data_IF_140403099067
#
_entry.id   IF_140403099067
#
_cell.length_a   1.000
_cell.length_b   1.000
_cell.length_c   1.000
_cell.angle_alpha   90.00
_cell.angle_beta   90.00
_cell.angle_gamma   90.00
#
_symmetry.space_group_name_H-M   'P 1'
#
loop_
_entity.id
_entity.type
_entity.pdbx_description
1 polymer ?
#
# COMPACT_ATOMS: atom_id res chain seq x y z
N UNK A 1 2.56 1.62 -15.04
CA UNK A 1 1.24 0.83 -14.69
C UNK A 1 1.60 0.28 -13.32
N UNK A 2 0.58 -0.08 -13.09
CA UNK A 2 0.58 -0.61 -11.40
C UNK A 2 1.01 -2.43 -11.55
N UNK A 3 2.04 -2.92 -11.11
CA UNK A 3 2.56 -4.31 -11.89
C UNK A 3 2.79 -4.85 -10.24
N UNK A 4 2.31 -4.56 -9.01
CA UNK A 4 2.43 -4.99 -7.96
C UNK A 4 0.97 -5.93 -7.42
N UNK A 5 1.42 -7.15 -6.96
CA UNK A 5 0.22 -7.67 -6.72
C UNK A 5 -0.58 -7.67 -5.53
N UNK A 6 0.49 -7.84 -4.65
CA UNK A 6 -0.17 -7.51 -2.91
C UNK A 6 0.75 -6.77 -2.60
N UNK A 7 0.65 -5.87 -1.65
CA UNK A 7 2.05 -5.22 -0.92
C UNK A 7 1.33 -4.93 0.61
N UNK A 8 2.23 -5.21 1.82
CA UNK A 8 1.81 -4.93 2.96
C UNK A 8 2.83 -3.15 3.15
N UNK A 9 2.10 -2.82 4.63
CA UNK A 9 2.99 -1.50 4.75
C UNK A 9 4.47 -1.21 4.70
N UNK A 10 5.20 -2.76 4.77
CA UNK A 10 6.85 -2.64 5.00
C UNK A 10 7.35 -2.83 3.78
N UNK A 11 6.58 -3.35 2.70
CA UNK A 11 6.83 -3.63 1.12
C UNK A 11 6.58 -2.13 0.66
N UNK A 12 5.62 -0.99 0.54
CA UNK A 12 5.44 -0.14 0.35
C UNK A 12 6.87 0.71 0.62
N UNK A 13 7.01 0.82 2.10
CA UNK A 13 7.62 1.94 2.45
C UNK A 13 9.40 1.50 2.12
N UNK A 14 9.60 -0.07 1.84
CA UNK A 14 10.88 -0.37 1.28
C UNK A 14 11.01 -0.03 -0.25
N UNK A 15 9.92 -0.01 -1.03
CA UNK A 15 10.03 0.47 -2.49
C UNK A 15 10.02 1.65 -2.51
N UNK A 16 9.75 2.91 -1.61
CA UNK A 16 9.52 4.33 -1.82
C UNK A 16 10.63 4.76 -0.88
N UNK A 17 11.66 4.21 -0.31
CA UNK A 17 12.46 5.13 0.53
C UNK A 17 13.28 5.63 0.09
N UNK A 18 13.66 5.61 -1.05
CA UNK A 18 14.82 6.74 -1.72
C UNK A 18 14.10 8.03 -2.05
N UNK A 19 13.00 7.95 -2.15
CA UNK A 19 12.08 8.75 -2.85
C UNK A 19 10.78 9.86 -1.65
N UNK A 20 10.48 9.08 -0.59
CA UNK A 20 9.74 9.77 0.28
C UNK A 20 10.08 9.14 1.66
N UNK A 21 11.41 9.35 1.64
CA UNK A 21 11.60 9.31 3.83
C UNK A 21 11.42 10.62 3.97
N UNK A 22 12.00 11.63 3.12
CA UNK A 22 11.80 12.45 4.00
C UNK A 22 10.27 13.21 4.41
N UNK A 23 9.08 12.49 4.07
CA UNK A 23 7.81 12.62 3.94
C UNK A 23 7.11 12.45 5.24
N UNK A 24 6.56 13.46 5.70
CA UNK A 24 5.83 13.36 7.04
C UNK A 24 5.36 12.15 7.73
N UNK A 25 4.38 11.52 6.53
CA UNK A 25 3.74 10.35 6.63
C UNK A 25 4.48 9.38 6.28
N UNK A 26 5.87 9.14 6.07
CA UNK A 26 6.77 8.21 5.83
C UNK A 26 6.95 7.29 7.00
N UNK A 27 5.79 7.24 7.64
CA UNK A 27 6.37 6.02 8.64
C UNK A 27 5.21 4.85 9.00
N UNK A 28 5.31 3.85 9.45
CA UNK A 28 4.21 2.31 9.22
C UNK A 28 2.72 3.19 9.68
N UNK A 29 2.25 3.60 10.86
CA UNK A 29 0.93 4.34 10.86
C UNK A 29 0.82 5.19 9.50
N UNK A 30 1.41 5.99 9.18
CA UNK A 30 1.06 6.97 8.33
C UNK A 30 0.60 6.66 6.73
N UNK A 31 1.66 5.35 6.74
CA UNK A 31 1.79 4.52 5.19
C UNK A 31 0.00 3.46 5.50
N UNK A 32 0.37 3.18 6.23
CA UNK A 32 -1.11 2.29 6.92
C UNK A 32 -2.31 3.29 6.13
N UNK A 33 -2.11 4.37 7.15
CA UNK A 33 -3.91 4.97 7.04
C UNK A 33 -4.14 5.64 5.46
N UNK A 34 -2.51 5.45 4.38
CA UNK A 34 -2.59 5.71 3.42
C UNK A 34 -3.50 4.58 1.88
N UNK A 35 -2.49 3.53 2.78
CA UNK A 35 -3.43 2.25 2.14
C UNK A 35 -4.71 2.21 2.62
N UNK A 36 -5.40 1.97 3.88
CA UNK A 36 -6.61 2.29 4.53
C UNK A 36 -7.82 3.34 3.33
N UNK A 37 -7.09 4.39 3.30
CA UNK A 37 -7.65 5.37 2.40
C UNK A 37 -8.28 5.09 1.10
N UNK A 38 -7.08 4.23 0.57
CA UNK A 38 -7.22 3.94 -0.39
C UNK A 38 -8.25 2.51 -1.04
N UNK A 39 -8.37 2.02 0.13
CA UNK A 39 -9.14 0.93 0.23
C UNK A 39 -10.72 1.71 0.46
N UNK A 40 -10.95 2.24 1.07
CA UNK A 40 -11.69 3.57 1.36
C UNK A 40 -12.47 3.56 0.16
N UNK A 41 -11.63 4.04 -0.64
CA UNK A 41 -11.79 5.15 -2.15
C UNK A 41 -11.94 4.19 -2.98
N UNK A 42 -12.05 2.64 -2.96
CA UNK A 42 -12.53 1.52 -3.55
C UNK A 42 -11.02 1.71 -4.79
N UNK A 43 -9.71 2.08 -4.35
CA UNK A 43 -8.70 2.15 -5.21
C UNK A 43 -7.77 0.64 -5.08
N UNK A 44 -8.16 0.48 -3.46
CA UNK A 44 -7.72 -0.78 -2.88
C UNK A 44 -8.76 -1.77 -2.38
N UNK A 45 -8.17 -3.02 -2.52
CA UNK A 45 -8.96 -4.20 -1.33
C UNK A 45 -8.05 -4.68 -0.75
N UNK A 46 -8.27 -5.41 0.52
CA UNK A 46 -7.92 -6.05 1.26
C UNK A 46 -7.48 -7.23 0.86
N UNK A 47 -6.42 -7.67 0.54
CA UNK A 47 -5.86 -9.30 -0.20
C UNK A 47 -5.89 -9.97 0.73
N UNK A 48 -4.97 -10.06 1.72
CA UNK A 48 -4.50 -11.34 2.79
C UNK A 48 -3.90 -10.45 4.19
N UNK A 49 -3.99 -11.23 5.25
CA UNK A 49 -3.08 -10.73 6.55
C UNK A 49 -2.75 -11.82 6.94
N UNK A 50 -1.30 -11.36 7.84
CA UNK A 50 -0.82 -12.65 8.05
C UNK A 50 0.17 -11.80 9.40
N UNK A 51 0.95 -12.54 10.26
CA UNK A 51 1.68 -12.45 11.78
C UNK A 51 3.19 -12.03 11.18
N UNK A 52 4.09 -11.60 11.48
CA UNK A 52 4.99 -11.50 11.12
C UNK A 52 5.89 -12.14 12.39
N UNK A 53 7.39 -12.19 12.14
CA UNK A 53 8.03 -13.15 13.21
C UNK A 53 8.38 -12.34 14.56
N UNK A 54 7.73 -11.23 14.30
CA UNK A 54 7.55 -10.32 16.04
C UNK A 54 6.37 -10.67 16.84
N UNK A 55 5.32 -11.58 15.80
CA UNK A 55 4.06 -11.58 16.19
C UNK A 55 3.48 -10.07 16.12
N UNK A 56 3.52 -9.29 15.13
CA UNK A 56 2.58 -8.44 14.49
C UNK A 56 1.49 -8.54 13.50
N UNK A 57 0.52 -7.79 13.41
CA UNK A 57 -0.36 -7.95 12.19
C UNK A 57 0.04 -7.07 10.46
N UNK A 58 0.11 -7.98 9.73
CA UNK A 58 0.80 -7.60 8.72
C UNK A 58 -0.82 -7.43 7.62
N UNK A 59 -1.26 -6.68 7.17
CA UNK A 59 -2.15 -6.29 5.88
C UNK A 59 -1.67 -6.34 4.65
N UNK A 60 -2.22 -7.08 3.73
CA UNK A 60 -1.33 -6.75 2.32
C UNK A 60 -2.88 -6.59 1.74
N UNK A 61 -2.58 -5.53 0.95
CA UNK A 61 -2.94 -4.74 -0.42
C UNK A 61 -3.13 -4.90 -1.29
N UNK A 62 -4.28 -4.91 -2.60
CA UNK A 62 -3.88 -5.45 -3.99
C UNK A 62 -4.69 -4.22 -4.51
N UNK A 63 -4.67 -3.67 -5.94
CA UNK A 63 -5.39 -3.07 -6.76
C UNK A 63 -6.69 -3.78 -7.49
N UNK A 64 -7.33 -3.86 -7.38
CA UNK A 64 -8.53 -4.61 -8.77
C UNK A 64 -7.96 -4.21 -9.38
N UNK A 65 -9.01 -4.53 -10.87
CA UNK A 65 -9.10 -4.32 -12.49
C UNK A 65 -9.60 -2.57 -12.23
N UNK A 66 -10.12 -2.27 -11.60
CA UNK A 66 -10.80 -0.66 -11.71
C UNK A 66 -9.97 -0.24 -11.22
N UNK A 67 -9.51 -0.53 -9.90
CA UNK A 67 -8.63 0.15 -9.34
C UNK A 67 -7.27 0.54 -9.84
N UNK A 68 -6.50 -0.30 -10.52
CA UNK A 68 -5.57 -0.58 -11.40
C UNK A 68 -5.97 0.89 -12.23
N UNK A 69 -6.67 0.32 -13.33
CA UNK A 69 -7.40 1.51 -14.15
C UNK A 69 -7.66 3.04 -13.82
N UNK A 70 -8.06 3.07 -12.91
CA UNK A 70 -8.15 4.28 -11.92
C UNK A 70 -6.98 4.65 -11.38
N UNK A 71 -5.61 4.43 -10.65
CA UNK A 71 -4.78 4.78 -10.35
C UNK A 71 -3.51 4.95 -11.63
N UNK A 72 -3.56 4.23 -12.55
CA UNK A 72 -2.69 4.07 -13.40
C UNK A 72 -3.11 5.77 -14.90
N UNK A 73 -4.33 5.84 -14.71
CA UNK A 73 -5.26 7.60 -14.94
C UNK A 73 -4.24 8.64 -14.53
N UNK A 74 -3.52 8.82 -13.64
CA UNK A 74 -3.37 9.59 -12.55
C UNK A 74 -1.81 9.54 -12.55
N UNK A 75 -1.13 8.41 -12.43
CA UNK A 75 0.50 7.92 -12.85
C UNK A 75 0.80 7.84 -14.34
N UNK A 76 1.05 8.77 -15.17
CA UNK A 76 2.05 8.49 -16.18
C UNK A 76 3.74 8.50 -16.07
#
# INVERSE_FOLDING_TARGET
MTTVDVACVDDVMAALEDEYSDWKMFKPSGILEVLMTGEKNDLLVEGHYEYNKNGELMIYYRAPEEGRATINSYIK
#
